data_IF_898165786752
#
_entry.id   IF_898165786752
#
_cell.length_a   1.000
_cell.length_b   1.000
_cell.length_c   1.000
_cell.angle_alpha   90.00
_cell.angle_beta   90.00
_cell.angle_gamma   90.00
#
_symmetry.space_group_name_H-M   'P 1'
#
loop_
_entity.id
_entity.type
_entity.pdbx_description
1 polymer ?
#
# COMPACT_ATOMS: atom_id res chain seq x y z
N UNK A 1 3.43 15.89 20.84
CA UNK A 1 4.15 16.72 19.68
C UNK A 1 3.03 16.69 18.36
N UNK A 2 2.42 17.26 17.85
CA UNK A 2 2.09 16.77 16.12
C UNK A 2 3.46 16.71 15.47
N UNK A 3 2.86 16.12 14.95
CA UNK A 3 3.88 15.52 13.75
C UNK A 3 3.77 16.71 12.35
N UNK A 4 4.69 17.06 11.97
CA UNK A 4 5.78 18.38 11.03
C UNK A 4 5.26 17.87 9.72
N UNK A 5 6.34 16.76 9.64
CA UNK A 5 6.89 16.19 8.32
C UNK A 5 6.92 14.80 7.66
N UNK A 6 6.09 13.59 9.08
CA UNK A 6 5.96 12.64 8.59
C UNK A 6 4.46 12.72 8.66
N UNK A 7 3.69 11.97 8.05
CA UNK A 7 2.17 11.22 7.81
C UNK A 7 2.00 9.99 8.35
N UNK A 8 0.62 9.16 7.97
CA UNK A 8 1.14 7.88 8.60
C UNK A 8 1.52 7.47 7.46
N UNK A 9 2.16 7.65 6.55
CA UNK A 9 2.60 6.62 5.11
C UNK A 9 4.15 7.12 4.69
N UNK A 10 4.78 7.98 5.90
CA UNK A 10 6.21 8.75 5.35
C UNK A 10 5.54 10.04 5.52
N UNK A 11 6.44 10.49 4.92
CA UNK A 11 6.82 12.05 4.22
C UNK A 11 6.50 12.23 2.88
N UNK A 12 5.41 13.36 2.86
CA UNK A 12 4.40 13.46 1.32
C UNK A 12 4.60 14.39 1.16
N UNK A 13 4.44 14.50 -0.17
CA UNK A 13 4.61 16.36 -0.56
C UNK A 13 4.26 16.68 -1.82
N UNK A 14 4.24 18.06 -2.68
CA UNK A 14 4.75 18.28 -3.61
C UNK A 14 6.29 18.50 -4.07
N UNK A 15 6.50 17.94 -5.16
CA UNK A 15 8.02 17.96 -5.19
C UNK A 15 8.70 19.31 -5.67
N UNK A 16 9.55 19.26 -4.93
CA UNK A 16 10.42 20.86 -4.29
C UNK A 16 9.68 21.42 -3.89
N UNK A 17 8.85 21.49 -2.69
CA UNK A 17 8.13 22.15 -2.16
C UNK A 17 8.18 21.54 -0.29
N UNK A 18 8.19 22.55 0.13
CA UNK A 18 7.75 22.13 1.48
C UNK A 18 8.57 21.00 2.12
N UNK A 19 8.38 19.77 2.45
CA UNK A 19 9.17 18.56 3.30
C UNK A 19 9.89 17.90 2.09
N UNK A 20 9.34 18.44 0.90
CA UNK A 20 9.88 17.64 -0.47
C UNK A 20 11.06 18.60 -1.35
N UNK A 21 11.87 20.11 -0.68
CA UNK A 21 12.87 20.40 -1.09
C UNK A 21 14.11 19.76 -0.43
N UNK A 22 15.33 19.71 -1.27
CA UNK A 22 16.46 19.17 -1.30
C UNK A 22 17.37 19.24 -0.41
N UNK A 23 17.15 20.08 0.48
CA UNK A 23 17.84 20.80 1.57
C UNK A 23 17.07 20.34 2.85
N UNK A 24 15.21 20.05 2.75
CA UNK A 24 14.97 18.94 4.24
C UNK A 24 15.40 17.55 4.14
N UNK A 25 15.69 17.55 2.54
CA UNK A 25 15.50 15.53 2.13
C UNK A 25 17.18 15.22 2.38
N UNK A 26 17.68 16.06 2.53
CA UNK A 26 18.61 15.85 2.98
C UNK A 26 19.50 15.89 4.41
N UNK A 27 18.35 16.56 4.93
CA UNK A 27 18.28 16.46 6.72
C UNK A 27 17.64 15.56 7.05
N UNK A 28 16.81 14.84 6.29
CA UNK A 28 15.94 13.25 6.60
C UNK A 28 17.13 12.79 6.61
N UNK A 29 17.87 12.55 5.75
CA UNK A 29 18.95 11.21 5.35
C UNK A 29 20.14 11.49 6.85
N UNK A 30 20.44 12.50 6.70
CA UNK A 30 21.67 13.10 7.71
C UNK A 30 20.77 12.39 9.46
N UNK A 31 19.49 12.79 9.53
CA UNK A 31 19.01 12.14 10.96
C UNK A 31 18.85 10.73 10.72
N UNK A 32 18.24 10.45 10.28
CA UNK A 32 18.36 8.87 9.77
C UNK A 32 19.19 8.01 9.92
N UNK A 33 20.18 8.60 9.48
CA UNK A 33 21.58 7.81 9.08
C UNK A 33 22.21 8.08 10.85
N UNK A 34 22.25 9.04 11.67
CA UNK A 34 22.48 9.61 12.62
C UNK A 34 21.81 8.62 13.76
N UNK A 35 20.69 8.63 13.63
CA UNK A 35 20.04 7.44 14.65
C UNK A 35 20.32 6.26 14.33
N UNK A 36 20.13 5.54 13.10
CA UNK A 36 20.65 4.04 12.81
C UNK A 36 22.16 3.75 12.64
N UNK A 37 23.24 4.74 13.26
CA UNK A 37 24.94 4.62 13.11
C UNK A 37 25.26 4.12 14.58
N UNK A 38 24.91 2.69 15.01
CA UNK A 38 24.85 2.02 16.05
C UNK A 38 25.98 0.89 16.08
N UNK A 39 27.11 0.98 17.04
CA UNK A 39 27.89 0.19 16.92
C UNK A 39 29.39 0.08 16.40
N UNK A 40 29.88 -0.46 15.74
CA UNK A 40 31.21 -0.31 15.36
C UNK A 40 31.26 -1.33 13.78
N UNK A 41 30.26 -1.42 13.44
CA UNK A 41 30.23 -2.50 11.54
C UNK A 41 29.64 -0.82 10.67
N UNK A 42 30.25 -1.22 9.50
CA UNK A 42 29.35 -0.31 8.19
C UNK A 42 28.44 -0.30 7.98
N UNK A 43 27.63 0.87 8.48
CA UNK A 43 26.38 0.97 8.06
C UNK A 43 25.96 1.31 6.67
N UNK A 44 25.01 0.65 6.29
CA UNK A 44 24.16 0.68 4.82
C UNK A 44 22.70 1.30 5.23
N UNK A 45 22.59 1.63 4.04
CA UNK A 45 21.17 2.24 2.98
C UNK A 45 20.67 1.75 2.37
N UNK A 46 19.68 1.13 1.73
CA UNK A 46 19.39 0.41 0.72
C UNK A 46 18.41 2.05 0.30
N UNK A 47 18.38 2.04 -0.75
CA UNK A 47 17.50 3.41 -1.20
C UNK A 47 16.74 3.06 -2.97
N UNK A 48 15.48 3.12 -2.82
CA UNK A 48 14.74 2.54 -3.98
C UNK A 48 13.94 3.76 -4.22
N UNK A 49 13.09 3.56 -5.70
CA UNK A 49 12.20 4.79 -6.07
C UNK A 49 11.71 4.39 -7.16
N UNK A 50 10.38 4.96 -7.00
CA UNK A 50 9.45 5.19 -8.09
C UNK A 50 9.93 5.46 -9.65
N UNK A 51 9.51 5.89 -10.89
CA UNK A 51 9.65 6.24 -11.70
C UNK A 51 9.66 7.61 -11.93
N UNK A 52 9.08 8.72 -11.01
CA UNK A 52 8.82 9.93 -10.87
C UNK A 52 9.73 10.91 -11.34
N UNK A 53 9.77 11.76 -12.11
CA UNK A 53 11.33 13.19 -12.76
C UNK A 53 11.86 13.48 -11.01
N UNK A 54 11.24 13.66 -10.17
CA UNK A 54 11.63 14.30 -8.96
C UNK A 54 12.00 13.22 -8.17
N UNK A 55 12.10 11.80 -8.18
CA UNK A 55 13.34 10.94 -7.68
C UNK A 55 14.63 11.53 -7.80
N UNK A 56 14.42 11.68 -9.18
CA UNK A 56 16.59 11.73 -9.28
C UNK A 56 16.91 13.18 -8.29
N UNK A 57 16.41 14.01 -7.72
CA UNK A 57 16.74 14.68 -6.92
C UNK A 57 16.96 14.28 -5.76
N UNK A 58 15.49 13.73 -5.37
CA UNK A 58 15.25 13.64 -3.91
C UNK A 58 16.36 12.36 -3.33
N UNK A 59 16.97 11.48 -4.57
CA UNK A 59 17.60 10.37 -4.35
C UNK A 59 18.91 10.69 -4.12
N UNK A 60 19.35 11.92 -4.70
CA UNK A 60 20.60 12.61 -4.69
C UNK A 60 20.91 13.37 -3.20
N UNK A 61 19.32 14.41 -2.70
CA UNK A 61 19.42 14.70 -1.64
C UNK A 61 19.76 13.75 -0.50
N UNK A 62 19.15 12.79 -0.49
CA UNK A 62 18.97 11.33 0.57
C UNK A 62 20.46 11.21 0.68
N UNK A 63 21.02 10.52 -0.61
CA UNK A 63 22.16 9.96 -0.72
C UNK A 63 23.31 10.76 -0.03
N UNK A 64 23.22 12.09 -0.33
CA UNK A 64 24.49 13.31 0.15
C UNK A 64 24.33 13.25 1.67
N UNK A 65 22.93 13.50 2.30
CA UNK A 65 23.03 13.18 4.09
C UNK A 65 23.04 12.04 4.74
N UNK A 66 22.59 10.66 4.07
CA UNK A 66 23.66 9.42 4.71
C UNK A 66 24.75 9.37 4.43
N UNK A 67 25.68 9.57 3.19
CA UNK A 67 26.82 9.65 3.24
C UNK A 67 27.72 10.96 4.21
N UNK A 68 27.17 11.52 4.68
CA UNK A 68 27.32 12.88 5.02
C UNK A 68 27.31 12.06 6.89
N UNK A 69 26.52 11.70 6.82
CA UNK A 69 25.92 10.59 8.55
C UNK A 69 27.03 9.57 8.16
N UNK A 70 27.72 9.14 7.62
CA UNK A 70 28.92 7.68 7.65
C UNK A 70 27.88 6.91 7.18
N UNK A 71 26.94 6.57 6.54
CA UNK A 71 26.27 5.13 6.00
C UNK A 71 26.68 4.98 4.12
N UNK A 72 26.99 3.80 4.14
CA UNK A 72 27.25 3.87 2.69
C UNK A 72 25.65 3.69 1.95
N UNK A 73 25.24 3.55 0.87
CA UNK A 73 24.00 3.85 0.39
C UNK A 73 24.36 3.15 -0.75
N UNK A 74 23.17 1.85 -1.04
CA UNK A 74 23.00 1.10 -1.82
C UNK A 74 21.78 1.39 -2.89
N UNK A 75 22.05 2.39 -3.93
CA UNK A 75 21.00 2.57 -4.76
C UNK A 75 20.42 1.43 -5.79
N UNK A 76 19.30 1.36 -5.50
CA UNK A 76 18.70 -0.08 -6.80
C UNK A 76 18.37 0.58 -7.75
N UNK A 77 17.79 1.92 -7.54
CA UNK A 77 17.59 2.32 -8.72
C UNK A 77 15.35 2.29 -8.55
N UNK A 78 14.82 2.32 -9.83
CA UNK A 78 13.42 1.99 -9.97
C UNK A 78 12.94 0.56 -9.34
N UNK A 79 12.57 0.50 -8.20
CA UNK A 79 12.17 -0.53 -7.41
C UNK A 79 11.08 -0.54 -6.42
N UNK A 80 9.86 -1.98 -6.88
CA UNK A 80 8.62 -1.84 -6.03
C UNK A 80 9.11 -1.74 -4.36
N UNK A 81 7.78 -1.11 -3.45
CA UNK A 81 8.28 -0.55 -2.60
C UNK A 81 8.29 -2.14 -1.58
N UNK A 82 7.57 -3.23 -1.62
CA UNK A 82 8.15 -4.15 -0.84
C UNK A 82 9.91 -4.97 -1.45
N UNK A 83 9.89 -4.82 -2.84
CA UNK A 83 11.27 -4.52 -2.88
C UNK A 83 12.32 -4.56 -2.27
N UNK A 84 12.06 -2.93 -1.75
CA UNK A 84 12.97 -2.08 -0.77
C UNK A 84 13.28 -2.59 0.56
N UNK A 85 11.88 -3.28 0.84
CA UNK A 85 11.47 -4.05 2.14
C UNK A 85 12.43 -5.27 2.16
N UNK A 86 12.14 -5.95 1.22
CA UNK A 86 12.63 -7.46 1.11
C UNK A 86 14.30 -7.20 1.32
N UNK A 87 15.10 -6.16 0.15
CA UNK A 87 16.23 -6.06 0.08
C UNK A 87 16.96 -5.32 1.47
N UNK A 88 16.16 -4.68 1.89
CA UNK A 88 17.14 -3.83 3.57
C UNK A 88 17.48 -5.42 4.01
N UNK A 89 16.17 -6.37 4.26
CA UNK A 89 16.68 -7.30 5.27
C UNK A 89 17.34 -8.29 4.37
N UNK A 90 17.28 -9.16 3.23
CA UNK A 90 18.43 -9.97 2.46
C UNK A 90 20.26 -9.23 2.58
N UNK A 91 20.05 -7.62 2.12
CA UNK A 91 21.51 -7.56 2.16
C UNK A 91 22.22 -6.78 3.09
N UNK A 92 21.48 -7.26 4.87
CA UNK A 92 21.80 -7.02 5.89
C UNK A 92 21.97 -4.98 6.47
N UNK A 93 20.83 -4.45 5.63
CA UNK A 93 21.23 -3.05 5.70
C UNK A 93 20.28 -2.63 6.72
N UNK A 94 20.36 -1.57 7.39
CA UNK A 94 20.61 -0.99 9.01
C UNK A 94 19.13 0.34 8.66
N UNK A 95 18.95 0.40 7.14
CA UNK A 95 18.10 1.01 6.57
C UNK A 95 17.43 0.67 5.39
N UNK A 96 16.19 1.23 4.97
CA UNK A 96 15.63 1.06 3.47
C UNK A 96 14.85 2.10 3.64
N UNK A 97 14.89 3.00 2.22
CA UNK A 97 14.00 3.94 2.12
C UNK A 97 13.74 3.77 0.76
N UNK A 98 12.26 4.05 0.80
CA UNK A 98 11.50 4.44 -0.82
C UNK A 98 11.46 5.58 -1.18
N UNK A 99 11.47 5.73 -2.31
CA UNK A 99 11.18 7.44 -2.93
C UNK A 99 9.92 7.16 -3.71
N UNK A 100 8.05 7.13 -3.30
CA UNK A 100 7.36 7.48 -4.28
C UNK A 100 6.33 7.94 -2.79
N UNK A 101 5.36 8.48 -4.28
CA UNK A 101 3.91 8.82 -3.26
C UNK A 101 3.02 7.94 -3.69
N UNK A 102 3.45 6.74 -4.13
CA UNK A 102 2.18 5.48 -4.25
C UNK A 102 1.44 6.04 -5.43
N UNK A 103 0.53 6.08 -5.31
CA UNK A 103 -0.64 6.30 -6.12
C UNK A 103 -1.14 7.62 -6.62
N UNK A 104 -0.54 8.90 -5.79
CA UNK A 104 -0.56 10.19 -6.55
C UNK A 104 -0.48 9.97 -7.88
N UNK A 105 -0.60 11.93 -8.22
CA UNK A 105 -0.13 12.08 -9.60
C UNK A 105 1.15 12.34 -9.46
N UNK A 106 2.13 12.27 -10.39
CA UNK A 106 3.59 12.23 -10.36
C UNK A 106 4.59 14.09 -9.82
N UNK A 107 3.34 15.11 -9.75
CA UNK A 107 3.68 16.31 -9.18
C UNK A 107 3.79 15.80 -7.60
N UNK A 108 3.26 15.10 -6.93
CA UNK A 108 3.51 14.48 -5.46
C UNK A 108 4.68 13.60 -5.81
N UNK A 109 5.55 13.83 -4.63
CA UNK A 109 6.62 12.60 -3.96
C UNK A 109 6.63 12.16 -2.63
N UNK A 110 7.18 11.57 -1.79
CA UNK A 110 7.32 11.09 -0.83
C UNK A 110 8.55 9.73 -0.38
N UNK A 111 8.74 9.76 0.86
CA UNK A 111 9.80 8.94 1.62
C UNK A 111 9.59 8.28 2.62
N UNK A 112 9.38 6.82 2.44
CA UNK A 112 9.00 5.47 3.55
C UNK A 112 10.05 5.29 3.79
N UNK A 113 10.50 5.09 5.41
CA UNK A 113 11.67 4.75 5.84
C UNK A 113 11.64 3.05 6.09
N UNK A 114 12.19 2.34 6.25
CA UNK A 114 12.28 0.74 6.76
C UNK A 114 13.04 1.01 7.91
N UNK A 115 13.38 0.07 8.68
CA UNK A 115 13.82 -0.10 9.46
C UNK A 115 14.87 -1.77 9.29
N UNK A 116 15.57 -2.22 9.80
CA UNK A 116 16.55 -3.54 9.60
C UNK A 116 15.83 -4.46 9.12
N UNK A 117 14.72 -4.42 10.18
CA UNK A 117 13.50 -5.71 9.96
C UNK A 117 12.63 -5.66 8.80
N UNK A 118 12.86 -4.66 7.92
CA UNK A 118 12.37 -4.66 6.91
C UNK A 118 10.90 -4.16 7.19
N UNK A 119 10.58 -3.36 8.22
CA UNK A 119 8.95 -2.54 8.53
C UNK A 119 9.21 -1.20 8.98
N UNK A 120 7.84 0.07 8.29
CA UNK A 120 8.09 1.10 8.49
C UNK A 120 8.69 1.37 9.75
N UNK A 121 9.29 2.56 10.27
CA UNK A 121 9.46 3.07 11.60
C UNK A 121 8.40 3.78 12.45
N UNK A 122 8.81 3.11 13.41
CA UNK A 122 7.82 3.23 14.45
C UNK A 122 7.65 4.95 14.82
N UNK A 123 6.82 5.61 15.25
CA UNK A 123 6.12 6.68 15.64
C UNK A 123 7.24 7.72 16.61
N UNK A 124 7.81 7.01 17.17
CA UNK A 124 8.63 7.45 18.21
C UNK A 124 10.10 7.86 17.43
N UNK A 125 10.20 6.80 16.51
CA UNK A 125 11.76 6.98 15.83
C UNK A 125 11.47 8.52 14.69
N UNK A 126 10.48 8.52 14.07
CA UNK A 126 9.81 9.27 13.29
C UNK A 126 9.92 10.55 13.80
N UNK A 127 9.59 10.82 14.92
CA UNK A 127 9.45 11.99 15.75
C UNK A 127 11.00 12.20 16.08
N UNK A 128 11.77 11.43 16.16
CA UNK A 128 13.33 12.23 16.65
C UNK A 128 13.82 12.20 15.48
N UNK A 129 13.75 11.86 14.10
CA UNK A 129 14.49 12.00 13.05
C UNK A 129 13.28 13.76 12.91
N UNK A 130 12.68 14.18 12.70
CA UNK A 130 11.32 15.58 12.76
C UNK A 130 12.60 16.41 14.11
N UNK A 131 12.82 15.96 15.04
CA UNK A 131 13.69 16.94 16.11
C UNK A 131 14.84 17.19 15.66
N UNK A 132 15.64 16.40 14.70
CA UNK A 132 16.99 16.63 14.09
C UNK A 132 16.92 17.70 13.49
N UNK A 133 15.85 17.18 12.34
CA UNK A 133 15.34 18.16 10.93
C UNK A 133 15.25 19.72 11.88
N UNK A 134 14.35 19.41 12.17
CA UNK A 134 14.13 21.20 13.08
C UNK A 134 15.54 21.81 13.97
N UNK A 135 16.12 20.60 14.35
CA UNK A 135 17.84 21.53 15.40
C UNK A 135 18.81 21.17 14.42
N UNK A 136 19.12 21.44 13.34
CA UNK A 136 20.11 21.16 12.43
C UNK A 136 21.63 21.09 13.15
N UNK A 137 21.47 22.10 14.31
CA UNK A 137 22.91 22.06 14.91
C UNK A 137 23.45 20.41 15.93
N UNK A 138 22.00 20.20 16.07
CA UNK A 138 22.23 18.24 16.94
C UNK A 138 23.06 17.52 15.52
N UNK A 139 23.06 17.73 14.34
CA UNK A 139 23.18 16.85 13.22
C UNK A 139 24.52 16.96 13.25
N UNK A 140 24.89 15.41 13.59
CA UNK A 140 26.88 15.51 13.48
C UNK A 140 27.20 14.70 12.18
N UNK A 141 27.64 15.36 11.30
CA UNK A 141 28.65 14.49 10.29
C UNK A 141 29.43 13.82 10.55
N UNK A 142 29.85 13.13 9.84
CA UNK A 142 30.76 11.54 10.12
C UNK A 142 31.90 12.71 10.11
N UNK A 143 33.04 12.12 10.63
CA UNK A 143 34.49 12.30 10.11
C UNK A 143 35.12 12.29 9.27
N UNK A 144 36.20 12.86 8.62
CA UNK A 144 36.24 12.63 7.15
C UNK A 144 36.47 11.84 6.09
N UNK A 145 37.32 10.66 7.11
CA UNK A 145 37.88 8.94 6.66
C UNK A 145 36.66 8.32 7.18
N UNK A 146 35.37 8.78 7.72
CA UNK A 146 34.10 7.95 8.24
C UNK A 146 32.71 7.97 6.77
N UNK A 147 32.99 9.31 6.15
CA UNK A 147 32.18 9.27 5.02
C UNK A 147 31.81 8.53 4.47
N UNK A 148 30.45 7.69 4.22
CA UNK A 148 30.04 6.96 3.28
C UNK A 148 30.17 7.08 1.94
N UNK A 149 29.97 5.71 1.51
CA UNK A 149 30.22 5.74 -0.14
C UNK A 149 28.75 4.99 -1.06
N UNK A 150 28.79 5.71 -1.88
CA UNK A 150 27.55 5.23 -3.13
C UNK A 150 27.21 4.15 -3.89
N UNK A 151 26.98 2.86 -3.95
CA UNK A 151 27.40 2.02 -4.99
C UNK A 151 26.10 1.65 -5.66
N UNK A 152 25.54 1.46 -7.04
CA UNK A 152 24.49 0.65 -7.57
C UNK A 152 24.61 -0.44 -7.42
N UNK A 153 23.37 -1.10 -6.86
CA UNK A 153 23.40 -2.56 -7.14
C UNK A 153 22.50 -2.90 -9.01
N UNK A 154 23.05 -3.42 -9.23
CA UNK A 154 22.52 -3.56 -10.95
C UNK A 154 21.48 -4.75 -10.98
N UNK A 155 21.72 -5.78 -9.66
CA UNK A 155 20.94 -7.17 -9.89
C UNK A 155 19.33 -6.87 -8.79
N UNK A 156 19.45 -5.76 -8.67
CA UNK A 156 18.28 -5.52 -7.44
C UNK A 156 17.14 -6.04 -7.76
N UNK A 157 16.62 -5.80 -9.46
CA UNK A 157 15.20 -6.11 -9.89
C UNK A 157 14.89 -7.84 -10.21
N UNK A 158 16.26 -8.24 -10.47
CA UNK A 158 16.57 -10.01 -10.22
C UNK A 158 16.24 -10.44 -9.12
N UNK A 159 16.93 -10.25 -7.95
CA UNK A 159 16.43 -10.31 -6.77
C UNK A 159 15.15 -10.65 -6.66
N UNK A 160 14.74 -9.66 -6.56
CA UNK A 160 13.05 -9.16 -6.16
C UNK A 160 12.07 -10.24 -7.05
N UNK A 161 12.48 -10.78 -8.48
CA UNK A 161 12.14 -11.26 -9.61
C UNK A 161 11.58 -13.12 -8.98
N UNK A 162 13.46 -13.37 -8.47
CA UNK A 162 13.51 -14.64 -7.94
C UNK A 162 12.10 -14.80 -6.89
N UNK A 163 12.67 -13.71 -5.96
CA UNK A 163 11.99 -13.91 -4.37
C UNK A 163 10.42 -13.81 -4.61
N UNK A 164 9.86 -13.32 -5.73
CA UNK A 164 8.73 -12.96 -6.13
C UNK A 164 7.96 -14.41 -6.04
N UNK A 165 8.71 -14.84 -7.66
CA UNK A 165 8.93 -16.12 -8.06
C UNK A 165 8.38 -17.52 -6.87
N UNK A 166 9.08 -17.84 -5.87
CA UNK A 166 9.02 -18.93 -4.88
C UNK A 166 8.28 -18.55 -3.86
N UNK A 167 7.35 -17.58 -4.22
CA UNK A 167 6.32 -17.34 -3.54
C UNK A 167 4.83 -17.85 -4.46
N UNK A 168 4.87 -18.20 -5.62
CA UNK A 168 4.05 -18.89 -6.54
C UNK A 168 4.38 -20.25 -5.91
N UNK A 169 3.35 -20.76 -5.62
CA UNK A 169 3.57 -21.87 -4.92
C UNK A 169 2.33 -23.23 -5.49
N UNK A 170 1.60 -22.98 -6.95
CA UNK A 170 1.14 -24.18 -7.65
C UNK A 170 1.89 -24.98 -8.27
N UNK A 171 1.77 -25.95 -8.52
CA UNK A 171 2.21 -27.23 -8.56
C UNK A 171 2.62 -26.98 -10.50
N UNK A 172 2.00 -26.15 -11.23
CA UNK A 172 2.40 -26.15 -12.64
C UNK A 172 2.50 -24.50 -12.69
N UNK A 173 2.62 -24.27 -13.83
CA UNK A 173 2.88 -23.47 -14.67
C UNK A 173 2.23 -22.47 -14.64
N UNK A 174 2.67 -21.24 -15.35
CA UNK A 174 1.05 -19.96 -15.73
C UNK A 174 1.28 -20.50 -17.10
N UNK A 175 1.58 -21.12 -18.10
CA UNK A 175 1.33 -21.68 -19.19
C UNK A 175 0.13 -21.90 -19.81
N UNK A 176 -0.77 -21.31 -20.99
CA UNK A 176 -1.80 -21.13 -20.97
C UNK A 176 -2.68 -20.30 -20.32
N UNK A 177 -2.10 -19.42 -19.71
CA UNK A 177 -2.70 -17.85 -19.02
C UNK A 177 -1.87 -16.87 -19.83
N UNK A 178 -3.54 -15.75 -19.93
CA UNK A 178 -2.96 -14.69 -21.40
C UNK A 178 -3.54 -13.88 -19.78
N UNK A 179 -2.35 -12.91 -19.49
CA UNK A 179 -2.49 -11.75 -18.95
C UNK A 179 -2.03 -10.18 -19.43
N UNK A 180 -3.07 -9.78 -18.60
CA UNK A 180 -3.23 -8.38 -19.41
C UNK A 180 -2.30 -8.00 -17.73
N UNK A 181 -1.28 -7.24 -17.62
CA UNK A 181 -0.54 -6.56 -16.61
C UNK A 181 -0.53 -5.18 -16.88
N UNK A 182 -0.50 -4.08 -15.75
CA UNK A 182 -0.67 -2.95 -16.05
C UNK A 182 0.17 -2.21 -14.74
N UNK A 183 1.19 -2.19 -14.74
CA UNK A 183 2.41 -1.43 -13.71
C UNK A 183 2.05 0.33 -13.83
N UNK A 184 1.25 0.63 -14.10
CA UNK A 184 0.96 1.91 -13.79
C UNK A 184 2.32 3.13 -14.22
N UNK A 185 2.89 2.67 -15.52
CA UNK A 185 4.54 3.34 -15.60
C UNK A 185 5.36 3.66 -14.51
N UNK A 186 4.94 2.49 -12.68
CA UNK A 186 5.19 2.70 -11.63
C UNK A 186 6.40 1.84 -11.65
N UNK A 187 7.30 1.74 -10.39
CA UNK A 187 8.33 1.06 -9.86
C UNK A 187 8.61 -0.03 -10.70
N UNK A 188 7.63 -1.34 -10.63
CA UNK A 188 7.38 -2.56 -10.83
C UNK A 188 7.47 -2.61 -12.47
N UNK A 189 7.57 -1.73 -13.84
CA UNK A 189 7.22 -1.62 -15.11
C UNK A 189 7.96 -3.09 -15.77
N UNK A 190 9.30 -3.01 -14.89
CA UNK A 190 9.81 -4.32 -15.77
C UNK A 190 9.85 -5.88 -14.94
N UNK A 191 9.53 -5.61 -13.39
CA UNK A 191 10.05 -6.35 -12.30
C UNK A 191 8.77 -7.41 -12.82
N UNK A 192 7.45 -6.67 -12.51
CA UNK A 192 6.24 -7.71 -12.25
C UNK A 192 5.91 -8.15 -14.08
N UNK A 193 5.92 -7.67 -15.27
CA UNK A 193 5.64 -8.67 -16.62
C UNK A 193 7.10 -9.52 -16.60
N UNK A 194 7.96 -9.38 -16.15
CA UNK A 194 9.09 -10.63 -15.96
C UNK A 194 8.94 -11.78 -15.32
N UNK A 195 8.51 -11.41 -14.12
CA UNK A 195 8.14 -12.81 -13.13
C UNK A 195 6.85 -13.31 -13.63
N UNK A 196 5.91 -12.74 -14.23
CA UNK A 196 4.65 -13.28 -14.88
C UNK A 196 4.96 -14.38 -16.24
N UNK A 197 6.18 -13.61 -17.09
CA UNK A 197 6.67 -14.63 -17.91
C UNK A 197 7.50 -14.97 -17.71
N UNK A 198 8.50 -15.06 -17.04
CA UNK A 198 9.27 -16.24 -16.63
C UNK A 198 8.59 -17.22 -15.83
N UNK A 199 7.46 -17.20 -15.25
CA UNK A 199 6.61 -18.13 -14.70
C UNK A 199 5.49 -18.90 -15.90
N UNK A 200 5.49 -18.29 -17.36
CA UNK A 200 4.96 -19.07 -18.13
C UNK A 200 3.98 -18.47 -18.96
N UNK A 201 3.15 -17.59 -18.00
CA UNK A 201 2.12 -16.78 -19.30
C UNK A 201 2.58 -15.94 -20.32
N UNK A 202 1.29 -15.78 -20.64
CA UNK A 202 1.16 -14.92 -22.44
C UNK A 202 1.21 -13.37 -21.66
N UNK A 203 2.02 -12.49 -21.82
CA UNK A 203 1.89 -10.85 -21.42
C UNK A 203 1.26 -10.00 -22.27
N UNK A 204 0.13 -9.10 -21.58
CA UNK A 204 -0.19 -7.99 -22.62
C UNK A 204 0.21 -6.87 -21.40
N UNK A 205 0.86 -6.47 -21.60
CA UNK A 205 1.84 -5.00 -21.31
C UNK A 205 0.67 -3.73 -20.75
N UNK A 206 0.35 -2.72 -19.89
CA UNK A 206 0.00 -1.63 -19.85
C UNK A 206 0.61 -0.72 -19.00
N UNK A 207 1.13 0.73 -19.39
CA UNK A 207 2.01 1.52 -18.45
C UNK A 207 3.20 0.96 -18.16
N UNK A 208 3.73 0.47 -19.07
CA UNK A 208 5.23 -0.34 -18.80
C UNK A 208 6.17 0.69 -19.41
N UNK A 209 6.04 2.24 -20.06
CA UNK A 209 6.64 3.47 -20.68
C UNK A 209 6.64 4.56 -19.75
N UNK A 210 7.57 4.55 -18.54
CA UNK A 210 7.86 5.82 -18.14
C UNK A 210 8.08 7.00 -18.32
N UNK A 211 7.78 8.13 -18.19
CA UNK A 211 8.54 8.95 -18.96
C UNK A 211 9.37 10.02 -17.61
N UNK A 212 8.61 9.70 -16.61
CA UNK A 212 8.93 10.92 -15.25
C UNK A 212 7.68 11.35 -14.87
N UNK A 213 6.70 11.73 -16.09
CA UNK A 213 5.46 12.14 -15.53
C UNK A 213 3.99 11.53 -15.81
N UNK A 214 4.01 10.48 -16.24
CA UNK A 214 2.88 9.94 -16.52
C UNK A 214 2.60 8.52 -15.45
N UNK A 215 3.34 8.68 -14.89
CA UNK A 215 3.13 7.73 -13.33
C UNK A 215 1.37 7.78 -12.88
N UNK A 216 0.62 6.65 -12.45
CA UNK A 216 -0.77 6.52 -12.22
C UNK A 216 -1.67 7.07 -13.43
N UNK A 217 -1.08 7.81 -14.50
CA UNK A 217 -1.87 8.69 -15.82
C UNK A 217 -2.69 7.88 -16.32
N UNK A 218 -4.53 7.66 -15.75
CA UNK A 218 -5.31 6.81 -16.53
C UNK A 218 -5.25 5.31 -16.17
N UNK A 219 -3.78 4.95 -15.72
CA UNK A 219 -3.50 3.74 -15.79
C UNK A 219 -3.07 2.89 -14.31
N UNK A 220 -3.34 1.39 -13.87
CA UNK A 220 -2.93 1.12 -12.53
C UNK A 220 -4.01 1.05 -11.61
N UNK A 221 -3.66 0.74 -10.43
CA UNK A 221 -5.04 0.28 -9.66
C UNK A 221 -5.64 1.21 -9.25
N UNK A 222 -5.98 2.61 -9.34
CA UNK A 222 -6.81 3.43 -9.26
C UNK A 222 -7.42 3.77 -10.35
N UNK A 223 -7.21 3.60 -11.39
CA UNK A 223 -7.55 3.89 -12.70
C UNK A 223 -7.95 2.59 -13.74
N UNK A 224 -8.89 1.24 -13.10
CA UNK A 224 -8.77 -0.35 -13.64
C UNK A 224 -9.19 0.35 -15.15
N UNK A 225 -10.35 1.07 -15.60
CA UNK A 225 -10.70 0.73 -16.05
C UNK A 225 -10.45 1.06 -17.68
N UNK A 226 -8.97 1.03 -17.86
CA UNK A 226 -7.93 0.59 -19.37
C UNK A 226 -7.85 -0.65 -19.17
N UNK A 227 -7.42 -1.22 -17.96
CA UNK A 227 -6.88 -2.89 -18.13
C UNK A 227 -8.31 -3.57 -18.18
N UNK A 228 -9.36 -3.24 -17.57
CA UNK A 228 -10.97 -3.78 -18.23
C UNK A 228 -11.07 -3.84 -19.00
N UNK A 229 -11.11 -3.00 -20.07
CA UNK A 229 -11.18 -2.77 -22.00
C UNK A 229 -10.15 -3.08 -21.99
N UNK A 230 -8.90 -3.45 -21.95
CA UNK A 230 -7.55 -4.28 -22.54
C UNK A 230 -7.98 -5.56 -22.08
N UNK A 231 -8.39 -6.16 -21.30
CA UNK A 231 -8.91 -8.03 -20.53
C UNK A 231 -9.67 -8.16 -21.87
N UNK A 232 -11.27 -7.39 -22.13
CA UNK A 232 -11.99 -7.63 -23.02
C UNK A 232 -11.68 -8.13 -24.33
N UNK A 233 -10.63 -6.26 -24.77
CA UNK A 233 -10.53 -6.65 -26.37
C UNK A 233 -9.64 -7.98 -26.30
N UNK A 234 -8.52 -8.15 -25.84
CA UNK A 234 -7.54 -9.17 -26.14
C UNK A 234 -7.90 -10.59 -25.87
N UNK A 235 -9.05 -10.91 -24.62
CA UNK A 235 -9.59 -12.33 -24.54
C UNK A 235 -8.69 -12.99 -23.44
N UNK A 236 -8.09 -11.96 -22.23
CA UNK A 236 -7.16 -12.20 -21.41
C UNK A 236 -8.02 -12.90 -20.44
N UNK A 237 -7.54 -13.94 -19.88
CA UNK A 237 -8.06 -15.04 -18.39
C UNK A 237 -8.06 -13.84 -17.28
N UNK A 238 -7.19 -12.95 -17.21
CA UNK A 238 -6.99 -12.32 -15.80
C UNK A 238 -6.42 -11.08 -16.59
N UNK A 239 -6.76 -9.56 -15.70
CA UNK A 239 -5.98 -8.90 -15.64
C UNK A 239 -5.63 -8.11 -14.57
N UNK A 240 -4.65 -7.60 -13.81
CA UNK A 240 -3.71 -7.50 -13.16
C UNK A 240 -3.05 -5.70 -12.87
N UNK A 241 -3.94 -4.85 -12.38
CA UNK A 241 -2.93 -3.84 -12.05
C UNK A 241 -2.67 -3.27 -10.45
N UNK A 242 -0.95 -2.72 -10.91
CA UNK A 242 -0.53 -2.54 -10.12
C UNK A 242 -0.70 -0.71 -9.66
N UNK A 243 -0.38 -0.06 -8.11
CA UNK A 243 -0.21 1.40 -8.05
C UNK A 243 1.34 1.76 -8.44
N UNK A 244 1.95 3.15 -8.53
CA UNK A 244 3.01 3.39 -8.70
C UNK A 244 4.18 3.10 -8.11
N UNK A 245 4.00 2.26 -6.91
CA UNK A 245 4.90 1.63 -6.24
C UNK A 245 4.84 0.33 -5.77
N UNK A 246 3.78 -0.55 -6.51
CA UNK A 246 3.41 -1.74 -6.44
C UNK A 246 3.30 -2.49 -5.22
N UNK A 247 2.73 -1.98 -4.03
CA UNK A 247 2.38 -1.51 -2.61
C UNK A 247 0.95 -2.17 -2.58
N UNK A 248 -0.04 -2.30 -3.54
CA UNK A 248 -1.33 -2.26 -3.90
C UNK A 248 -1.67 -3.25 -5.64
N UNK A 249 -2.68 -4.11 -5.15
CA UNK A 249 -2.93 -4.42 -6.45
C UNK A 249 -4.52 -4.61 -6.85
N UNK A 250 -5.40 -4.09 -7.93
CA UNK A 250 -6.50 -4.69 -8.28
C UNK A 250 -6.37 -5.68 -9.16
N UNK A 251 -7.31 -6.36 -9.37
CA UNK A 251 -7.45 -7.87 -10.33
C UNK A 251 -9.07 -7.42 -11.05
N UNK A 252 -8.90 -8.03 -13.01
CA UNK A 252 -10.14 -8.23 -13.17
C UNK A 252 -10.39 -9.18 -13.82
N UNK A 253 -11.55 -10.20 -13.73
CA UNK A 253 -12.11 -11.49 -14.66
C UNK A 253 -11.73 -11.34 -15.31
N UNK A 254 -11.91 -12.30 -16.28
CA UNK A 254 -11.85 -12.84 -18.04
C UNK A 254 -13.29 -11.58 -18.96
N UNK A 255 -13.71 -11.35 -17.88
CA UNK A 255 -15.22 -10.32 -18.03
C UNK A 255 -14.87 -8.49 -18.10
N UNK A 256 -13.57 -8.46 -17.44
CA UNK A 256 -13.13 -7.26 -17.47
C UNK A 256 -13.94 -6.75 -16.28
N UNK A 257 -14.71 -7.43 -15.43
CA UNK A 257 -15.17 -7.38 -14.12
C UNK A 257 -14.18 -6.91 -13.10
N UNK A 258 -14.53 -5.76 -11.85
CA UNK A 258 -13.06 -5.26 -11.21
C UNK A 258 -13.44 -6.66 -9.67
N UNK A 259 -12.04 -7.34 -8.91
CA UNK A 259 -12.20 -7.92 -7.97
C UNK A 259 -11.21 -6.76 -7.12
N UNK A 260 -11.76 -6.49 -5.76
CA UNK A 260 -11.06 -5.29 -5.06
C UNK A 260 -9.98 -6.05 -4.03
N UNK A 261 -9.39 -5.66 -3.57
CA UNK A 261 -8.59 -6.15 -2.38
C UNK A 261 -9.13 -7.17 -0.85
N UNK A 262 -10.91 -6.75 -0.90
CA UNK A 262 -11.24 -7.75 0.07
C UNK A 262 -11.73 -9.14 -0.37
N UNK A 263 -12.21 -9.09 -1.42
CA UNK A 263 -11.91 -10.29 -2.74
C UNK A 263 -10.79 -11.59 -2.91
N UNK A 264 -9.63 -10.66 -2.95
CA UNK A 264 -8.61 -10.99 -3.00
C UNK A 264 -8.32 -11.72 -1.44
N UNK A 265 -7.92 -10.75 -0.61
CA UNK A 265 -8.02 -11.44 0.88
C UNK A 265 -8.75 -12.31 1.23
N UNK A 266 -10.46 -12.23 1.54
CA UNK A 266 -11.36 -13.63 0.98
C UNK A 266 -10.30 -14.72 0.60
N UNK A 267 -10.11 -14.43 -0.76
CA UNK A 267 -9.75 -16.21 -1.47
C UNK A 267 -8.15 -16.39 -0.99
N UNK A 268 -7.66 -15.40 -0.17
CA UNK A 268 -6.02 -15.90 0.30
C UNK A 268 -5.92 -16.85 1.13
N UNK A 269 -7.02 -15.79 2.25
CA UNK A 269 -7.28 -16.25 3.36
C UNK A 269 -7.97 -17.74 3.52
N UNK A 270 -8.90 -17.56 2.79
CA UNK A 270 -10.09 -19.60 2.46
C UNK A 270 -8.62 -20.41 2.24
N UNK A 271 -8.18 -19.89 1.08
CA UNK A 271 -6.87 -20.43 0.36
C UNK A 271 -6.00 -21.17 1.66
N UNK A 272 -5.62 -20.21 2.19
CA UNK A 272 -4.46 -20.78 3.32
C UNK A 272 -4.87 -21.20 4.41
N UNK A 273 -6.19 -21.08 4.85
CA UNK A 273 -6.78 -21.75 5.58
C UNK A 273 -6.87 -23.26 5.52
N UNK A 274 -7.31 -23.91 4.26
CA UNK A 274 -7.65 -24.87 3.67
C UNK A 274 -6.47 -25.69 3.65
N UNK A 275 -5.43 -24.87 3.48
CA UNK A 275 -4.00 -26.01 3.95
C UNK A 275 -3.30 -25.46 4.80
N UNK A 276 -3.54 -25.04 5.65
CA UNK A 276 -3.00 -25.35 6.96
C UNK A 276 -1.78 -24.30 7.25
N UNK A 277 -1.87 -23.05 6.23
CA UNK A 277 -1.10 -22.35 6.21
C UNK A 277 -1.55 -20.74 6.88
N UNK A 278 -2.43 -20.67 7.28
CA UNK A 278 -3.17 -19.55 7.78
C UNK A 278 -2.85 -19.48 9.09
N UNK A 279 -2.52 -18.47 9.99
CA UNK A 279 -2.21 -18.24 11.45
C UNK A 279 -2.74 -17.05 11.67
N UNK A 280 -3.15 -17.38 13.25
CA UNK A 280 -4.21 -16.06 13.45
C UNK A 280 -5.19 -16.77 13.66
N UNK A 281 -6.03 -17.42 13.06
CA UNK A 281 -7.28 -18.02 12.84
C UNK A 281 -8.48 -17.02 11.71
N UNK A 282 -7.56 -16.01 10.81
CA UNK A 282 -8.31 -15.59 10.48
C UNK A 282 -7.60 -13.89 9.45
N UNK A 283 -7.99 -13.05 9.21
CA UNK A 283 -7.56 -11.92 8.85
C UNK A 283 -7.58 -10.82 9.15
N UNK A 284 -6.73 -10.06 9.18
CA UNK A 284 -6.92 -8.95 9.85
C UNK A 284 -7.05 -6.92 8.56
N UNK A 285 -8.10 -6.14 8.93
CA UNK A 285 -8.36 -5.57 7.62
C UNK A 285 -8.34 -4.22 8.56
N UNK A 286 -9.09 -3.02 7.55
CA UNK A 286 -9.35 -1.83 8.12
C UNK A 286 -11.04 -1.69 8.68
N UNK A 287 -11.42 -0.75 8.91
CA UNK A 287 -13.10 -0.01 9.11
C UNK A 287 -13.66 -0.19 7.82
N UNK A 288 -13.31 -0.35 6.63
CA UNK A 288 -13.28 0.27 5.23
C UNK A 288 -13.53 -0.88 4.72
N UNK A 289 -13.47 -1.93 4.83
CA UNK A 289 -13.58 -3.43 4.31
C UNK A 289 -15.73 -3.56 4.63
N UNK A 290 -15.83 -4.22 2.84
CA UNK A 290 -17.05 -4.57 3.01
C UNK A 290 -17.55 -5.43 4.60
N UNK A 291 -18.60 -5.56 4.58
CA UNK A 291 -19.64 -6.04 5.57
C UNK A 291 -19.82 -7.54 5.00
N UNK A 292 -19.82 -7.94 4.02
CA UNK A 292 -19.63 -9.17 3.35
C UNK A 292 -18.57 -10.01 3.12
N UNK A 293 -17.22 -9.11 3.28
CA UNK A 293 -15.91 -9.64 3.58
C UNK A 293 -16.51 -10.53 4.98
N UNK A 294 -16.48 -9.75 5.96
CA UNK A 294 -17.20 -10.76 7.77
C UNK A 294 -18.11 -11.80 7.69
N UNK A 295 -18.99 -11.51 7.01
CA UNK A 295 -20.08 -12.62 6.86
C UNK A 295 -19.27 -14.01 6.23
N UNK A 296 -17.89 -13.47 4.93
CA UNK A 296 -17.75 -14.47 3.97
C UNK A 296 -16.72 -15.34 5.51
N UNK A 297 -16.05 -14.31 5.92
CA UNK A 297 -14.97 -14.96 7.09
C UNK A 297 -15.56 -15.72 7.79
N UNK A 298 -16.92 -15.34 8.30
CA UNK A 298 -17.57 -15.93 9.51
C UNK A 298 -18.10 -17.16 9.52
N UNK A 299 -18.79 -17.56 7.79
CA UNK A 299 -19.46 -18.46 7.30
C UNK A 299 -18.47 -19.74 6.80
N UNK A 300 -16.57 -19.56 6.98
CA UNK A 300 -15.97 -20.19 7.28
C UNK A 300 -14.87 -20.84 8.63
N UNK A 301 -15.52 -19.75 9.66
CA UNK A 301 -15.54 -20.06 10.80
C UNK A 301 -13.74 -19.53 11.01
N UNK A 302 -13.60 -18.59 10.42
CA UNK A 302 -12.73 -17.69 10.53
C UNK A 302 -12.50 -16.14 11.08
N UNK A 303 -11.91 -15.63 11.36
CA UNK A 303 -12.28 -14.42 11.97
C UNK A 303 -11.84 -13.07 11.74
N UNK A 304 -12.69 -11.94 11.41
CA UNK A 304 -12.36 -10.91 10.55
C UNK A 304 -11.85 -9.58 12.24
N UNK A 305 -10.64 -9.64 11.86
CA UNK A 305 -10.21 -8.40 12.50
C UNK A 305 -10.15 -7.11 12.35
N UNK A 306 -10.84 -5.57 12.86
CA UNK A 306 -10.76 -4.27 11.97
C UNK A 306 -9.77 -3.64 12.77
N UNK A 307 -9.40 -2.81 12.38
CA UNK A 307 -8.34 -1.75 12.81
C UNK A 307 -8.55 -0.52 12.23
N UNK A 308 -7.88 0.82 12.95
CA UNK A 308 -8.34 2.19 11.95
C UNK A 308 -7.48 2.44 10.70
N UNK A 309 -8.35 3.26 9.73
CA UNK A 309 -7.49 2.96 8.32
C UNK A 309 -5.97 3.03 8.29
N UNK A 310 -4.84 2.66 7.57
CA UNK A 310 -3.71 2.81 7.50
C UNK A 310 -3.15 1.30 7.58
N UNK A 311 -2.62 1.14 6.66
CA UNK A 311 -1.47 -0.53 6.74
C UNK A 311 -0.84 -0.24 8.23
N UNK A 312 0.20 0.49 8.78
CA UNK A 312 0.08 0.89 10.19
C UNK A 312 -0.08 -0.23 10.99
N UNK A 313 -1.52 0.20 11.03
CA UNK A 313 -2.78 -0.36 12.03
C UNK A 313 -2.95 -2.15 11.83
N UNK A 314 -2.58 -1.89 10.81
CA UNK A 314 -3.01 -3.48 10.04
C UNK A 314 -1.61 -4.36 10.39
N UNK A 315 -1.32 -4.08 9.98
CA UNK A 315 0.72 -4.45 10.37
C UNK A 315 0.43 -4.82 12.14
N UNK A 316 0.66 -3.67 12.58
CA UNK A 316 0.65 -3.48 14.25
C UNK A 316 -0.21 -4.41 14.94
N UNK A 317 -1.18 -4.72 14.30
CA UNK A 317 -2.38 -5.59 15.01
C UNK A 317 -1.72 -7.62 14.40
N UNK A 318 -1.74 -7.63 12.93
CA UNK A 318 -1.10 -9.27 12.35
C UNK A 318 0.24 -9.16 13.71
N UNK A 319 0.77 -8.24 13.99
CA UNK A 319 2.60 -8.73 14.59
C UNK A 319 2.14 -8.90 16.08
N UNK A 320 0.69 -8.07 16.77
CA UNK A 320 0.96 -8.45 18.22
C UNK A 320 -0.30 -9.61 18.14
N UNK A 321 -0.99 -9.90 17.54
CA UNK A 321 -2.10 -11.38 17.31
C UNK A 321 -1.41 -12.64 16.35
N UNK A 322 -0.34 -12.55 16.21
CA UNK A 322 0.14 -13.51 15.20
C UNK A 322 -0.72 -13.66 14.09
N UNK A 323 -1.12 -13.16 13.25
CA UNK A 323 -1.95 -13.23 11.92
C UNK A 323 -0.61 -13.11 11.04
N UNK A 324 -0.76 -14.04 9.87
CA UNK A 324 -0.33 -13.58 8.75
C UNK A 324 -0.57 -12.89 7.02
N UNK A 325 -2.25 -12.81 7.36
CA UNK A 325 -2.81 -11.89 6.31
C UNK A 325 -3.53 -10.91 6.68
N UNK A 326 -3.08 -9.87 5.88
CA UNK A 326 -4.03 -8.51 6.53
C UNK A 326 -4.26 -7.47 5.22
N UNK A 327 -4.63 -6.23 4.74
CA UNK A 327 -4.76 -5.51 4.24
C UNK A 327 -5.83 -4.72 4.18
N UNK A 328 -6.09 -3.85 2.73
CA UNK A 328 -7.18 -2.75 2.73
C UNK A 328 -7.94 -3.30 1.05
N UNK A 329 -9.12 -2.62 1.51
CA UNK A 329 -9.81 -2.95 0.28
C UNK A 329 -9.31 -1.99 -1.10
N UNK A 330 -8.73 -1.14 -0.98
CA UNK A 330 -8.08 -0.85 -2.24
C UNK A 330 -6.64 -1.50 -2.87
N UNK A 331 -6.50 -3.14 -2.27
CA UNK A 331 -5.32 -3.43 -2.47
C UNK A 331 -4.52 -3.95 -1.93
N UNK A 332 -3.89 -2.89 -0.83
CA UNK A 332 -2.84 -3.27 0.02
C UNK A 332 -2.77 -3.88 0.86
N UNK A 333 -2.41 -5.71 0.08
CA UNK A 333 -2.38 -7.08 1.00
C UNK A 333 -1.15 -7.01 1.47
N UNK A 334 -0.92 -7.50 3.00
CA UNK A 334 0.32 -8.10 3.20
C UNK A 334 0.19 -9.20 3.71
N UNK A 335 1.21 -10.33 3.48
CA UNK A 335 1.37 -11.65 3.64
C UNK A 335 2.65 -12.17 4.62
N UNK A 336 2.78 -11.66 5.98
CA UNK A 336 3.85 -11.42 6.77
C UNK A 336 4.65 -12.35 6.36
N UNK A 337 4.39 -13.78 6.20
CA UNK A 337 5.18 -14.76 6.17
C UNK A 337 6.50 -14.70 4.75
N UNK A 338 5.38 -13.80 3.86
CA UNK A 338 6.67 -13.64 2.17
C UNK A 338 7.01 -11.93 2.72
N UNK A 339 6.24 -11.08 3.27
CA UNK A 339 6.67 -9.10 2.91
C UNK A 339 6.43 -8.70 4.33
N UNK A 340 6.61 -8.13 4.76
CA UNK A 340 6.60 -7.10 5.58
C UNK A 340 5.54 -5.84 5.86
N UNK A 341 5.47 -5.76 4.60
CA UNK A 341 4.51 -4.27 3.72
C UNK A 341 3.26 -4.93 2.51
N UNK A 342 2.06 -4.25 2.18
CA UNK A 342 2.20 -4.44 1.05
C UNK A 342 2.72 -4.91 -0.11
N UNK A 343 2.24 -6.26 -0.51
CA UNK A 343 3.08 -5.96 -2.23
C UNK A 343 2.01 -7.01 -3.26
N UNK A 344 1.73 -5.52 -3.92
CA UNK A 344 0.62 -6.21 -4.81
C UNK A 344 1.21 -7.03 -5.97
N UNK A 345 2.50 -7.65 -6.38
CA UNK A 345 2.96 -8.69 -7.10
C UNK A 345 2.61 -10.63 -6.35
N UNK A 346 3.16 -10.35 -5.59
CA UNK A 346 2.84 -11.34 -4.28
C UNK A 346 1.50 -12.06 -4.50
N UNK A 347 0.34 -11.13 -3.90
CA UNK A 347 -1.00 -10.93 -3.91
C UNK A 347 -1.42 -11.30 -5.36
N UNK A 348 -1.28 -10.97 -6.27
CA UNK A 348 -1.60 -11.68 -7.49
C UNK A 348 -0.81 -12.56 -8.10
N UNK A 349 0.12 -13.42 -7.62
CA UNK A 349 0.92 -14.55 -7.41
C UNK A 349 0.13 -15.69 -6.87
N UNK A 350 -0.29 -15.03 -5.78
CA UNK A 350 -1.54 -16.29 -4.99
C UNK A 350 -2.79 -16.25 -5.38
N UNK A 351 -3.32 -15.40 -6.19
CA UNK A 351 -4.19 -15.48 -6.73
C UNK A 351 -4.64 -16.73 -8.11
N UNK A 352 -3.53 -16.08 -8.78
CA UNK A 352 -2.54 -17.07 -9.58
C UNK A 352 -2.44 -18.61 -9.11
N UNK A 353 -1.97 -18.55 -8.22
CA UNK A 353 -1.77 -19.75 -7.75
C UNK A 353 -3.56 -20.62 -7.39
N UNK A 354 -4.26 -20.15 -6.99
CA UNK A 354 -5.45 -20.69 -6.96
C UNK A 354 -6.11 -21.03 -8.03
N UNK A 355 -6.28 -20.05 -9.09
CA UNK A 355 -6.55 -20.07 -10.28
C UNK A 355 -6.30 -21.48 -11.46
N UNK A 356 -4.99 -21.42 -11.25
CA UNK A 356 -4.26 -22.58 -11.84
C UNK A 356 -4.55 -24.21 -11.21
N UNK A 357 -4.39 -23.87 -9.80
CA UNK A 357 -5.19 -25.16 -8.77
C UNK A 357 -6.74 -25.71 -9.22
N UNK A 358 -7.65 -24.98 -9.24
CA UNK A 358 -8.78 -25.06 -9.42
C UNK A 358 -9.23 -25.05 -11.06
N UNK A 359 -8.77 -24.83 -11.69
CA UNK A 359 -8.43 -24.47 -13.04
C UNK A 359 -10.09 -23.99 -13.67
N UNK A 360 -10.57 -23.09 -12.97
CA UNK A 360 -11.40 -22.75 -13.18
C UNK A 360 -11.21 -21.06 -13.93
N UNK A 361 -12.13 -21.16 -14.60
CA UNK A 361 -12.52 -19.23 -14.76
C UNK A 361 -12.28 -18.56 -13.79
N UNK A 362 -11.34 -16.87 -13.58
CA UNK A 362 -11.34 -16.19 -12.51
C UNK A 362 -12.51 -15.24 -11.73
N UNK A 363 -13.31 -15.41 -12.47
CA UNK A 363 -14.95 -14.89 -12.06
C UNK A 363 -15.78 -15.96 -11.42
N UNK A 364 -15.34 -17.22 -11.15
CA UNK A 364 -16.00 -18.46 -10.06
C UNK A 364 -14.89 -18.00 -9.25
N UNK A 365 -13.35 -18.25 -9.66
CA UNK A 365 -12.32 -18.58 -8.38
C UNK A 365 -12.86 -17.33 -7.22
N UNK A 366 -12.87 -16.46 -7.70
CA UNK A 366 -12.41 -15.03 -7.10
C UNK A 366 -13.53 -14.11 -6.35
N UNK A 367 -14.64 -14.94 -6.92
CA UNK A 367 -16.12 -14.53 -6.37
C UNK A 367 -16.45 -15.35 -5.31
N UNK A 368 -15.92 -14.83 -4.22
CA UNK A 368 -15.57 -15.38 -2.76
C UNK A 368 -16.55 -14.55 -1.60
N UNK A 369 -17.53 -13.51 -2.35
CA UNK A 369 -18.78 -13.17 -1.52
C UNK A 369 -19.53 -11.78 -2.32
N UNK A 370 -20.78 -11.92 -2.20
CA UNK A 370 -21.39 -11.26 -2.65
C UNK A 370 -21.52 -9.16 -2.13
N UNK A 371 -20.46 -8.30 -2.54
CA UNK A 371 -20.58 -6.62 -1.67
C UNK A 371 -21.74 -6.64 -1.30
N UNK A 372 -22.09 -5.51 -0.09
CA UNK A 372 -22.76 -5.06 0.36
C UNK A 372 -22.62 -3.73 -0.71
N UNK A 373 -23.90 -2.98 -1.04
CA UNK A 373 -23.56 -1.80 -1.20
C UNK A 373 -23.06 -0.93 0.22
N UNK A 374 -22.33 0.05 -0.37
CA UNK A 374 -21.23 0.58 0.40
C UNK A 374 -21.35 2.21 -0.08
N UNK A 375 -21.66 3.23 0.24
CA UNK A 375 -21.53 4.01 -0.01
C UNK A 375 -20.97 5.22 0.64
N UNK A 376 -19.98 6.34 0.23
CA UNK A 376 -18.89 7.25 0.67
C UNK A 376 -19.04 8.41 0.37
N UNK A 377 -19.44 9.58 1.15
CA UNK A 377 -19.33 10.71 0.71
C UNK A 377 -18.51 11.23 1.68
N UNK A 378 -17.96 12.24 1.72
CA UNK A 378 -16.97 13.63 1.84
C UNK A 378 -17.86 14.82 2.34
N UNK A 379 -17.69 15.26 3.59
CA UNK A 379 -18.50 16.32 3.83
C UNK A 379 -17.16 17.43 4.09
N UNK A 380 -16.72 18.53 3.39
CA UNK A 380 -15.84 19.77 4.33
C UNK A 380 -16.45 20.36 4.92
N UNK A 381 -15.22 20.54 5.95
CA UNK A 381 -15.64 21.81 7.13
C UNK A 381 -15.00 22.76 7.55
N UNK A 382 -15.08 24.06 7.61
CA UNK A 382 -13.75 24.68 7.36
C UNK A 382 -12.97 25.12 9.07
N UNK A 383 -14.14 25.10 10.29
CA UNK A 383 -13.86 25.16 11.63
C UNK A 383 -14.14 24.51 11.93
N UNK A 384 -14.38 24.18 13.85
CA UNK A 384 -14.92 23.95 14.49
C UNK A 384 -14.90 21.99 14.78
N UNK A 385 -16.48 21.44 15.47
CA UNK A 385 -15.83 20.13 15.63
C UNK A 385 -17.38 19.36 15.23
N UNK A 386 -17.79 19.19 14.15
CA UNK A 386 -18.78 19.37 13.56
C UNK A 386 -19.86 17.89 14.47
N UNK A 387 -18.84 16.59 14.32
CA UNK A 387 -19.48 15.97 15.03
C UNK A 387 -19.69 15.68 16.41
N UNK A 388 -18.98 17.14 17.41
CA UNK A 388 -20.02 17.31 18.65
C UNK A 388 -21.08 17.29 18.86
N UNK A 389 -21.64 18.04 17.95
CA UNK A 389 -23.01 18.86 17.72
C UNK A 389 -23.64 17.52 18.18
N UNK A 390 -24.85 18.23 18.84
CA UNK A 390 -26.36 17.32 18.98
C UNK A 390 -26.85 16.80 18.57
N UNK A 391 -27.40 17.76 17.17
CA UNK A 391 -28.10 17.39 16.03
C UNK A 391 -27.72 16.11 15.13
N UNK A 392 -26.36 16.70 15.43
CA UNK A 392 -25.33 14.94 14.56
C UNK A 392 -25.29 14.09 15.46
N UNK A 393 -24.82 14.37 16.75
CA UNK A 393 -25.19 13.19 17.60
C UNK A 393 -26.45 12.19 17.38
N UNK A 394 -27.41 12.95 17.43
CA UNK A 394 -28.71 12.38 17.15
C UNK A 394 -28.78 11.14 15.83
N UNK A 395 -28.38 12.44 15.16
CA UNK A 395 -28.57 11.17 13.33
C UNK A 395 -27.45 10.40 13.54
N UNK A 396 -26.90 10.39 14.29
CA UNK A 396 -25.61 9.17 13.73
C UNK A 396 -26.70 8.07 14.78
N UNK A 397 -27.13 8.37 15.76
CA UNK A 397 -27.76 7.02 16.48
C UNK A 397 -28.78 6.91 15.93
N UNK A 398 -29.72 7.70 15.43
CA UNK A 398 -31.03 6.94 14.03
C UNK A 398 -30.69 6.24 12.77
N UNK A 399 -29.43 6.58 12.60
CA UNK A 399 -29.04 6.10 11.10
C UNK A 399 -28.17 4.75 11.81
N UNK A 400 -27.58 4.27 12.91
CA UNK A 400 -27.26 3.39 13.37
C UNK A 400 -28.41 2.26 13.79
N UNK A 401 -29.55 3.01 14.26
CA UNK A 401 -30.54 2.23 14.64
C UNK A 401 -31.84 1.74 13.27
N UNK A 402 -31.27 2.65 12.22
CA UNK A 402 -32.23 1.92 11.00
C UNK A 402 -31.54 1.34 10.45
N UNK A 403 -29.98 0.60 10.20
CA UNK A 403 -29.34 -0.06 10.07
C UNK A 403 -29.24 -1.50 10.61
N UNK A 404 -29.70 -1.21 11.73
CA UNK A 404 -29.46 -2.83 12.73
C UNK A 404 -28.42 -3.09 12.67
N UNK A 405 -28.33 -4.56 12.70
CA UNK A 405 -27.71 -6.22 12.07
C UNK A 405 -27.08 -5.85 10.72
N UNK A 406 -28.44 -5.62 9.82
CA UNK A 406 -28.22 -5.84 8.26
C UNK A 406 -27.06 -5.05 7.99
N UNK A 407 -26.43 -3.63 8.30
CA UNK A 407 -25.65 -2.46 7.86
C UNK A 407 -24.90 -2.00 8.84
N UNK A 408 -23.55 -0.83 8.57
CA UNK A 408 -22.86 -0.45 9.31
C UNK A 408 -22.54 1.22 8.74
N UNK A 409 -22.22 1.77 10.27
CA UNK A 409 -21.86 2.88 9.65
C UNK A 409 -20.57 3.66 9.90
N UNK A 410 -19.58 3.98 9.22
CA UNK A 410 -18.47 4.67 9.55
C UNK A 410 -18.29 6.27 9.73
N UNK A 411 -18.18 6.93 10.50
CA UNK A 411 -18.35 8.66 10.51
C UNK A 411 -16.96 8.91 10.94
N UNK A 412 -15.61 9.89 10.46
CA UNK A 412 -14.42 10.04 10.66
C UNK A 412 -13.82 10.78 10.36
N UNK A 413 -13.49 12.03 10.88
CA UNK A 413 -12.52 12.81 10.23
C UNK A 413 -11.29 12.73 9.51
N UNK A 414 -10.85 13.63 8.48
CA UNK A 414 -9.68 12.97 7.64
C UNK A 414 -8.61 13.57 8.12
N UNK A 415 -7.34 12.04 8.20
CA UNK A 415 -6.35 12.65 8.58
C UNK A 415 -5.35 13.86 8.27
N UNK A 416 -5.07 13.86 7.00
CA UNK A 416 -4.93 14.70 5.68
C UNK A 416 -5.80 16.09 5.37
N UNK A 417 -6.93 16.41 5.10
CA UNK A 417 -7.26 17.75 5.06
C UNK A 417 -8.93 17.46 5.81
N UNK A 418 -9.50 19.05 5.75
CA UNK A 418 -10.35 19.63 6.57
C UNK A 418 -12.02 19.12 5.85
N UNK A 419 -12.42 17.35 6.28
CA UNK A 419 -12.91 17.05 5.73
C UNK A 419 -13.79 15.71 6.64
N UNK A 420 -14.85 15.82 6.75
CA UNK A 420 -15.46 14.77 7.20
C UNK A 420 -15.88 13.62 6.18
N UNK A 421 -15.31 11.98 6.33
CA UNK A 421 -15.92 10.62 5.74
C UNK A 421 -17.52 10.56 6.43
N UNK A 422 -18.32 10.20 5.62
CA UNK A 422 -19.43 9.66 5.76
C UNK A 422 -19.77 8.42 5.00
N UNK A 423 -19.67 7.05 5.41
CA UNK A 423 -20.07 5.66 5.14
C UNK A 423 -20.56 5.23 5.84
N UNK A 424 -21.72 4.39 4.81
CA UNK A 424 -23.05 3.39 5.75
C UNK A 424 -22.52 2.54 3.88
N UNK A 425 -23.09 0.89 4.90
CA UNK A 425 -23.54 -0.29 4.15
C UNK A 425 -24.69 -1.12 4.58
N UNK A 426 -24.84 -1.63 3.85
CA UNK A 426 -26.31 -2.42 4.04
C UNK A 426 -26.73 -3.01 3.06
N UNK A 427 -27.99 -4.24 3.37
CA UNK A 427 -28.32 -4.71 2.09
C UNK A 427 -28.77 -3.80 1.36
N UNK A 428 -30.14 -2.76 1.17
CA UNK A 428 -30.52 -1.82 0.53
C UNK A 428 -29.95 -0.57 0.36
N UNK A 429 -29.56 -0.50 -0.55
CA UNK A 429 -28.87 0.57 -1.83
C UNK A 429 -29.92 1.72 -1.15
N UNK A 430 -31.07 1.96 -1.17
CA UNK A 430 -31.83 2.73 -1.50
C UNK A 430 -32.01 3.35 0.00
N UNK A 431 -31.64 2.61 0.61
CA UNK A 431 -31.71 2.80 2.59
C UNK A 431 -30.87 3.53 3.28
N UNK A 432 -29.57 2.65 2.42
CA UNK A 432 -28.07 3.19 2.28
C UNK A 432 -27.85 4.44 1.51
N UNK A 433 -28.16 4.97 0.87
CA UNK A 433 -28.17 6.15 0.32
C UNK A 433 -28.65 7.10 0.98
N UNK A 434 -29.85 6.44 1.38
CA UNK A 434 -31.01 7.83 2.34
C UNK A 434 -30.06 8.38 3.62
N UNK A 435 -29.61 7.30 4.22
CA UNK A 435 -28.93 7.66 5.74
C UNK A 435 -27.60 8.19 5.24
N UNK A 436 -27.10 8.22 4.20
CA UNK A 436 -25.35 8.83 4.31
C UNK A 436 -25.76 11.03 3.47
N UNK A 437 -26.84 10.58 2.34
CA UNK A 437 -27.17 12.10 2.02
C UNK A 437 -27.78 12.92 3.23
N UNK A 438 -28.45 12.03 4.50
CA UNK A 438 -29.17 12.48 5.45
C UNK A 438 -28.22 13.48 6.09
N UNK A 439 -27.34 12.12 6.63
CA UNK A 439 -26.35 12.06 7.64
C UNK A 439 -25.55 13.79 7.13
N UNK A 440 -24.97 13.21 5.96
CA UNK A 440 -23.69 14.84 5.00
C UNK A 440 -24.92 16.08 5.37
N UNK A 441 -25.77 15.67 5.32
CA UNK A 441 -26.89 17.06 5.33
C UNK A 441 -26.92 17.91 6.86
N UNK A 442 -26.99 17.05 7.73
CA UNK A 442 -26.76 17.87 9.14
C UNK A 442 -25.34 17.82 9.11
N UNK A 443 -24.65 17.26 8.96
CA UNK A 443 -22.89 17.55 9.35
C UNK A 443 -22.52 18.61 8.48
N UNK A 444 -23.23 19.06 7.59
CA UNK A 444 -22.87 20.39 6.42
C UNK A 444 -23.42 21.35 7.49
N UNK A 445 -24.54 21.19 8.01
CA UNK A 445 -25.39 22.53 8.53
C UNK A 445 -24.53 22.60 10.01
N UNK A 446 -24.15 21.49 10.54
CA UNK A 446 -22.74 21.93 12.01
C UNK A 446 -22.16 22.32 11.42
N UNK A 447 -21.38 22.05 10.08
CA UNK A 447 -20.06 22.79 9.67
C UNK A 447 -19.80 24.04 9.46
N UNK A 448 -21.14 24.69 8.90
CA UNK A 448 -21.48 25.97 8.19
C UNK A 448 -20.38 27.12 9.63
#
# INVERSE_FOLDING_TARGET
MSRKYFGTDGIRGKANQGAMTPDIVMKVGMAAGQLYRRGGHRHRVVIGKDTRLSGYMIEQALTSGFLSAGMDVLLLGPAPTPAVAMLTRSMRADLGVMISASHNPFADNGIKIFGPDGYKLSDETEMQIEELIDNPSRLMPAASEQVGRAKRIDDAAARYIEFAKRTYTADSSLEGLRIVIDTANGASYTSAPTALWELGAEIITIGVDPNGTNINEKVGSTYPETMCKRVRETRADIGIALDGDADRVIITDENGEVIDGDQIMALIASSWAARGLLKGGGLVTTIMSNLGLEHCMASKGLTLARTKVGDRYVVEHMRANGFNIGGEQSGHIIMSDYSTTGDGLLAALQVLAEVTRQKKPVSEVCKMFTALPQILQNVKFKSGKPLEDADVKSAIKDAESMLGNSGRLVIRPSGTEPLIRVMAEGQDETMVRKIVDQLCGVISKAAA
#
